data_IF_516366264368
#
_entry.id   IF_516366264368
#
_cell.length_a   1.000
_cell.length_b   1.000
_cell.length_c   1.000
_cell.angle_alpha   90.00
_cell.angle_beta   90.00
_cell.angle_gamma   90.00
#
_symmetry.space_group_name_H-M   'P 1'
#
loop_
_entity.id
_entity.type
_entity.pdbx_description
1 polymer ?
#
# COMPACT_ATOMS: atom_id res chain seq x y z
N UNK A 1 10.38 -2.41 7.26
CA UNK A 1 9.57 -2.94 8.33
C UNK A 1 7.92 -2.60 8.01
N UNK A 2 7.16 -4.23 7.94
CA UNK A 2 5.67 -3.53 7.68
C UNK A 2 4.94 -4.56 8.81
N UNK A 3 3.89 -4.20 9.10
CA UNK A 3 2.71 -4.18 10.03
C UNK A 3 2.47 -6.03 9.52
N UNK A 4 2.55 -6.76 8.42
CA UNK A 4 2.09 -8.01 8.43
C UNK A 4 3.37 -8.69 7.94
N UNK A 5 4.11 -8.16 7.30
CA UNK A 5 5.32 -8.84 6.92
C UNK A 5 6.78 -7.57 6.50
N UNK A 6 7.54 -7.61 7.22
CA UNK A 6 9.44 -7.42 7.07
C UNK A 6 9.61 -6.90 5.97
N UNK A 7 9.67 -8.36 5.01
CA UNK A 7 10.11 -8.16 3.23
C UNK A 7 9.19 -9.47 2.82
N UNK A 8 8.74 -9.82 1.89
CA UNK A 8 8.01 -10.86 1.40
C UNK A 8 9.22 -10.81 -0.13
N UNK A 9 9.59 -12.06 -0.42
CA UNK A 9 10.49 -12.53 -1.26
C UNK A 9 9.61 -13.79 -2.20
N UNK A 10 9.03 -13.69 -3.24
CA UNK A 10 7.87 -14.36 -4.26
C UNK A 10 6.70 -14.72 -2.69
N UNK A 11 6.20 -15.86 -3.57
CA UNK A 11 4.78 -16.12 -2.93
C UNK A 11 4.03 -14.78 -3.31
N UNK A 12 2.70 -15.41 -2.23
CA UNK A 12 1.43 -14.61 -2.27
C UNK A 12 1.18 -14.38 -0.66
N UNK A 13 0.33 -13.11 -0.71
CA UNK A 13 -0.19 -12.53 0.86
C UNK A 13 -1.43 -12.23 -0.09
N UNK A 14 -2.26 -12.65 0.78
CA UNK A 14 -3.70 -12.43 0.19
C UNK A 14 -4.74 -12.43 1.40
N UNK A 15 -5.66 -11.30 1.48
CA UNK A 15 -6.79 -11.41 2.62
C UNK A 15 -6.23 -10.79 3.64
N UNK A 16 -4.78 -9.93 4.05
CA UNK A 16 -4.32 -9.52 5.15
C UNK A 16 -4.76 -8.05 5.48
N UNK A 17 -4.43 -7.80 6.70
CA UNK A 17 -4.90 -6.44 6.96
C UNK A 17 -4.17 -6.03 8.11
N UNK A 18 -3.68 -4.72 8.69
CA UNK A 18 -3.14 -4.60 9.68
C UNK A 18 -3.99 -3.33 10.22
N UNK A 19 -4.07 -2.90 11.24
CA UNK A 19 -4.65 -1.49 11.89
C UNK A 19 -3.43 -1.12 12.64
N UNK A 20 -2.15 -1.82 13.19
CA UNK A 20 -1.02 -1.48 13.91
C UNK A 20 -0.32 -0.02 13.29
N UNK A 21 0.25 0.83 14.33
CA UNK A 21 0.90 1.84 13.75
C UNK A 21 2.66 1.31 13.20
N UNK A 22 3.19 1.64 12.30
CA UNK A 22 4.32 1.06 11.77
C UNK A 22 5.36 1.77 11.97
N UNK A 23 6.62 1.60 12.54
CA UNK A 23 7.39 2.53 12.83
C UNK A 23 8.91 1.87 12.35
N UNK A 24 9.57 2.54 11.65
CA UNK A 24 10.97 1.59 10.94
C UNK A 24 11.80 2.73 10.50
N UNK A 25 13.35 2.43 10.24
CA UNK A 25 13.89 3.53 9.37
C UNK A 25 14.16 2.80 7.79
N UNK A 26 13.64 2.05 7.21
CA UNK A 26 13.79 1.36 5.99
C UNK A 26 12.81 1.21 5.04
N UNK A 27 12.26 1.26 4.40
CA UNK A 27 11.49 0.47 3.43
C UNK A 27 10.47 0.16 4.44
N UNK A 28 9.21 1.10 4.80
CA UNK A 28 8.34 1.15 5.97
C UNK A 28 7.15 0.98 5.05
N UNK A 29 6.45 0.12 5.67
CA UNK A 29 5.16 -0.07 4.94
C UNK A 29 3.65 -0.73 5.97
N UNK A 30 2.61 -0.25 5.96
CA UNK A 30 1.48 -0.48 6.36
C UNK A 30 1.17 -2.11 6.71
N UNK A 31 1.30 -2.50 5.14
CA UNK A 31 1.16 -4.07 5.12
C UNK A 31 2.78 -5.09 5.23
N UNK A 32 3.46 -4.65 4.06
CA UNK A 32 5.05 -4.69 4.06
C UNK A 32 6.09 -3.83 3.98
N UNK A 33 6.98 -4.08 4.22
CA UNK A 33 8.02 -3.23 4.02
C UNK A 33 8.96 -2.90 2.62
N UNK A 34 8.79 -4.35 2.44
CA UNK A 34 9.31 -4.54 1.09
C UNK A 34 8.86 -5.61 0.41
N UNK A 35 8.62 -5.74 -1.41
CA UNK A 35 8.03 -6.94 -1.62
C UNK A 35 9.22 -7.10 -3.18
N UNK A 36 9.46 -8.30 -3.06
CA UNK A 36 9.83 -8.79 -4.43
C UNK A 36 9.81 -9.92 -4.84
N UNK A 37 10.60 -10.23 -5.92
CA UNK A 37 10.52 -11.86 -6.81
C UNK A 37 9.54 -12.41 -7.32
N UNK A 38 9.05 -11.34 -7.97
CA UNK A 38 7.59 -11.60 -8.61
C UNK A 38 6.58 -11.97 -7.81
N UNK A 39 6.63 -11.60 -6.22
CA UNK A 39 5.71 -11.64 -5.10
C UNK A 39 4.42 -11.36 -5.81
N UNK A 40 3.01 -11.82 -5.16
CA UNK A 40 1.60 -11.51 -5.28
C UNK A 40 1.11 -10.53 -3.60
N UNK A 41 0.71 -9.79 -3.76
CA UNK A 41 -0.05 -9.08 -2.54
C UNK A 41 -1.68 -8.48 -3.28
N UNK A 42 -2.74 -9.29 -2.30
CA UNK A 42 -4.02 -9.54 -3.25
C UNK A 42 -4.90 -9.02 -2.08
N UNK A 43 -5.85 -8.35 -2.21
CA UNK A 43 -6.73 -8.12 -1.54
C UNK A 43 -6.51 -7.90 0.23
N UNK A 44 -5.20 -6.92 -0.01
CA UNK A 44 -4.62 -6.04 1.11
C UNK A 44 -5.27 -5.09 1.75
N UNK A 45 -4.72 -4.66 2.95
CA UNK A 45 -5.30 -3.13 3.62
C UNK A 45 -4.37 -2.53 5.07
N UNK A 46 -4.37 -1.41 4.86
CA UNK A 46 -3.05 -0.78 6.24
C UNK A 46 -4.46 0.29 6.93
N UNK A 47 -4.63 0.05 7.60
CA UNK A 47 -5.37 1.62 8.73
C UNK A 47 -4.41 2.37 9.63
N UNK A 48 -3.13 1.57 9.86
CA UNK A 48 -2.47 2.27 10.96
C UNK A 48 -1.65 3.17 10.63
N UNK A 49 -1.09 4.15 10.84
CA UNK A 49 0.04 5.46 10.43
C UNK A 49 1.34 4.45 10.47
N UNK A 50 1.80 4.99 9.45
CA UNK A 50 3.44 4.33 9.11
C UNK A 50 4.41 5.94 9.72
N UNK A 51 5.25 5.74 10.17
CA UNK A 51 5.94 6.84 10.32
C UNK A 51 8.02 6.35 10.16
N UNK A 52 8.44 6.89 9.75
CA UNK A 52 9.68 6.85 8.97
C UNK A 52 10.43 7.48 9.87
N UNK A 53 11.38 6.42 10.76
CA UNK A 53 12.99 7.14 11.65
C UNK A 53 13.93 7.21 10.79
N UNK A 54 13.85 8.92 9.89
CA UNK A 54 15.22 8.44 8.58
C UNK A 54 16.41 8.10 9.31
N UNK A 55 17.07 7.25 8.38
CA UNK A 55 18.26 6.64 8.39
C UNK A 55 19.43 7.99 7.74
N UNK A 56 20.09 8.68 8.47
CA UNK A 56 20.73 9.61 7.46
C UNK A 56 21.59 9.35 6.34
N UNK A 57 22.04 7.87 6.28
CA UNK A 57 23.11 7.69 5.39
C UNK A 57 22.10 7.04 4.09
N UNK A 58 20.93 6.37 4.46
CA UNK A 58 20.24 5.54 3.26
C UNK A 58 19.25 5.99 2.39
N UNK A 59 18.93 5.39 1.45
CA UNK A 59 17.48 5.78 0.75
C UNK A 59 16.42 5.32 1.51
N UNK A 60 15.38 5.97 1.54
CA UNK A 60 14.15 5.40 2.30
C UNK A 60 13.14 5.13 1.41
N UNK A 61 12.55 4.61 1.33
CA UNK A 61 11.36 4.62 1.09
C UNK A 61 9.64 3.89 2.02
N UNK A 62 8.89 4.78 1.55
CA UNK A 62 7.94 4.64 2.85
C UNK A 62 6.36 4.70 2.20
N UNK A 63 5.98 4.21 2.59
CA UNK A 63 4.27 4.21 1.81
C UNK A 63 2.97 3.52 2.66
N UNK A 64 1.42 3.90 2.95
CA UNK A 64 1.24 3.38 3.72
C UNK A 64 0.59 2.10 3.23
N UNK A 65 0.67 1.27 2.10
CA UNK A 65 0.61 -0.24 1.97
C UNK A 65 2.17 -0.85 2.03
N UNK A 66 2.89 0.00 1.01
CA UNK A 66 4.04 -0.85 1.13
C UNK A 66 5.21 0.27 1.08
N UNK A 67 6.40 0.10 1.70
CA UNK A 67 7.69 0.77 1.80
C UNK A 67 8.08 0.92 0.17
N UNK A 68 8.82 -0.31 -0.07
CA UNK A 68 9.40 -0.25 -1.56
C UNK A 68 8.73 -2.06 -2.11
N UNK A 69 8.19 -1.54 -3.36
CA UNK A 69 7.32 -2.14 -4.20
C UNK A 69 8.52 -2.74 -5.19
N UNK A 70 9.56 -3.54 -5.36
CA UNK A 70 10.77 -4.35 -6.23
C UNK A 70 10.20 -4.93 -7.13
N UNK A 71 8.76 -4.73 -7.57
CA UNK A 71 8.66 -5.96 -8.67
C UNK A 71 7.64 -6.26 -8.86
N UNK A 72 6.44 -6.66 -7.84
CA UNK A 72 5.44 -7.57 -7.03
C UNK A 72 4.02 -6.73 -7.99
N UNK A 73 3.34 -8.03 -8.19
CA UNK A 73 2.30 -7.93 -8.38
C UNK A 73 0.95 -7.35 -7.35
N UNK A 74 0.53 -5.98 -7.08
CA UNK A 74 -0.48 -5.62 -6.50
C UNK A 74 -1.98 -5.58 -7.13
N UNK A 75 -2.84 -6.05 -6.25
CA UNK A 75 -4.38 -6.26 -6.70
C UNK A 75 -5.18 -5.85 -5.68
N UNK A 76 -6.19 -5.12 -6.08
CA UNK A 76 -7.28 -4.84 -5.19
C UNK A 76 -6.84 -4.38 -3.34
N UNK A 77 -6.17 -3.83 -3.96
CA UNK A 77 -4.93 -3.20 -2.04
C UNK A 77 -5.76 -2.04 -1.72
N UNK A 78 -5.77 -1.66 -0.26
CA UNK A 78 -5.97 0.01 -0.15
C UNK A 78 -5.44 0.26 1.09
N UNK A 79 -4.84 1.37 1.21
CA UNK A 79 -4.57 1.65 2.83
C UNK A 79 -4.84 3.24 2.80
N UNK A 80 -5.09 3.40 4.76
CA UNK A 80 -5.77 4.87 5.25
C UNK A 80 -4.89 5.57 6.02
N UNK A 81 -3.62 4.63 6.57
CA UNK A 81 -2.65 5.23 7.60
C UNK A 81 -2.25 6.46 7.04
N UNK A 82 -2.01 7.45 7.77
CA UNK A 82 -0.74 8.53 7.14
C UNK A 82 0.31 8.41 7.62
N UNK A 83 0.91 9.11 6.29
CA UNK A 83 2.41 8.57 6.16
C UNK A 83 3.27 9.59 6.39
N UNK A 84 4.34 9.86 7.28
CA UNK A 84 5.17 10.49 8.26
C UNK A 84 6.70 10.40 8.15
N UNK A 85 7.51 11.32 8.43
CA UNK A 85 8.78 10.96 8.52
C UNK A 85 9.43 12.01 9.43
N UNK A 86 10.47 11.59 10.27
CA UNK A 86 11.37 12.44 11.17
C UNK A 86 13.05 12.13 10.72
N UNK A 87 13.66 13.48 11.30
CA UNK A 87 14.76 13.53 11.07
C UNK A 87 15.53 13.37 9.50
N UNK A 88 16.61 13.42 8.92
CA UNK A 88 16.78 13.88 7.75
C UNK A 88 17.81 12.50 7.03
N UNK A 89 18.15 13.02 5.64
CA UNK A 89 18.69 11.86 4.91
C UNK A 89 19.82 12.45 4.08
N UNK A 90 20.62 11.90 3.55
CA UNK A 90 21.39 12.79 2.68
C UNK A 90 21.34 11.32 1.26
N UNK A 91 20.45 10.37 1.24
CA UNK A 91 19.55 9.66 0.70
C UNK A 91 18.78 10.00 -0.26
N UNK A 92 18.15 8.94 -1.74
CA UNK A 92 16.65 9.47 -1.83
C UNK A 92 15.77 9.42 -0.81
N UNK A 93 14.71 10.42 -0.84
CA UNK A 93 13.73 9.83 -0.28
C UNK A 93 12.75 9.68 -0.98
N UNK A 94 12.15 8.73 -1.06
CA UNK A 94 10.79 7.90 -2.03
C UNK A 94 9.38 7.54 -1.16
N UNK A 95 8.78 8.88 -0.76
CA UNK A 95 7.27 8.87 0.10
C UNK A 95 6.44 9.18 -0.24
N UNK A 96 5.11 8.17 -0.41
CA UNK A 96 3.94 7.97 -1.10
C UNK A 96 3.20 7.68 -0.04
N UNK A 97 1.84 8.36 -0.62
CA UNK A 97 0.94 7.78 0.00
C UNK A 97 0.23 6.83 0.44
N UNK A 98 0.77 6.03 -0.97
CA UNK A 98 -0.04 3.96 -0.90
C UNK A 98 1.64 3.52 -1.24
N UNK A 99 1.98 3.60 -1.65
CA UNK A 99 3.96 2.87 -2.11
C UNK A 99 5.09 4.28 -1.76
N UNK A 100 6.10 3.89 -1.40
CA UNK A 100 7.43 4.54 -1.89
C UNK A 100 7.74 4.30 -2.99
N UNK A 101 8.33 2.98 -3.53
CA UNK A 101 8.92 2.98 -4.30
C UNK A 101 8.07 1.96 -5.31
N UNK A 102 8.05 2.28 -6.65
CA UNK A 102 7.12 1.02 -7.22
C UNK A 102 7.85 0.35 -8.67
N UNK A 103 7.86 -0.35 -9.16
CA UNK A 103 8.68 -0.68 -9.91
C UNK A 103 7.62 -1.61 -11.14
N UNK A 104 6.19 -1.49 -10.68
CA UNK A 104 5.53 -2.22 -11.91
C UNK A 104 3.88 -1.79 -11.69
N UNK A 105 3.29 -2.46 -12.38
CA UNK A 105 1.95 -1.93 -12.41
C UNK A 105 0.67 -2.22 -11.09
N UNK A 106 0.24 -1.01 -10.47
CA UNK A 106 -0.71 -1.44 -9.55
C UNK A 106 -2.37 -1.73 -10.55
N UNK A 107 -3.03 -2.74 -9.86
CA UNK A 107 -4.36 -2.95 -10.07
C UNK A 107 -5.24 -2.62 -9.27
N UNK A 108 -6.48 -1.54 -9.09
CA UNK A 108 -7.07 -0.88 -8.53
C UNK A 108 -6.84 -0.62 -6.69
N UNK A 109 -5.37 -0.28 -7.01
CA UNK A 109 -4.98 0.51 -5.32
C UNK A 109 -5.66 1.85 -5.06
N UNK A 110 -5.81 1.55 -4.08
CA UNK A 110 -6.81 3.29 -3.59
C UNK A 110 -6.16 3.08 -2.09
N UNK A 111 -5.77 5.04 -1.75
CA UNK A 111 -5.36 5.27 -0.73
C UNK A 111 -5.95 6.56 -0.24
N UNK A 112 -6.72 6.97 0.90
CA UNK A 112 -6.29 8.27 1.72
C UNK A 112 -5.94 8.21 3.03
N UNK A 113 -4.78 9.76 3.00
CA UNK A 113 -3.96 10.02 3.91
C UNK A 113 -3.63 11.61 3.01
N UNK A 114 -2.91 12.04 4.37
CA UNK A 114 -2.10 13.34 3.89
C UNK A 114 -0.76 13.60 2.92
N UNK A 115 -1.00 12.41 2.02
CA UNK A 115 0.14 12.47 0.99
C UNK A 115 -0.76 13.52 -0.20
N UNK A 116 -0.11 13.78 -1.17
CA UNK A 116 -0.82 14.46 -2.66
C UNK A 116 -0.54 13.37 -3.63
N UNK A 117 0.43 12.68 -2.96
CA UNK A 117 0.85 11.31 -4.40
C UNK A 117 0.53 9.96 -3.77
N UNK A 118 0.18 9.04 -4.56
CA UNK A 118 0.13 7.31 -4.50
C UNK A 118 1.55 6.79 -4.20
N UNK A 119 2.53 7.17 -5.13
CA UNK A 119 3.44 6.79 -4.76
C UNK A 119 5.08 7.87 -5.57
N UNK A 120 5.55 7.36 -4.36
CA UNK A 120 6.70 8.11 -3.89
C UNK A 120 7.70 8.62 -5.08
N UNK A 121 8.01 7.10 -5.74
CA UNK A 121 9.22 7.29 -6.95
C UNK A 121 9.20 6.06 -7.91
N UNK A 122 9.33 6.83 -9.26
CA UNK A 122 8.55 5.68 -10.59
C UNK A 122 7.19 5.66 -10.73
N UNK A 123 6.54 7.01 -11.24
CA UNK A 123 5.44 6.67 -11.40
C UNK A 123 4.78 6.64 -12.38
N UNK A 124 5.59 5.26 -12.93
CA UNK A 124 5.50 5.43 -14.57
C UNK A 124 3.84 4.41 -14.28
N UNK A 125 3.48 3.80 -13.22
CA UNK A 125 3.15 3.17 -13.20
C UNK A 125 1.24 3.42 -12.61
N UNK A 126 0.27 3.08 -13.49
CA UNK A 126 -0.89 3.65 -13.27
C UNK A 126 -1.12 2.56 -12.21
N UNK A 127 -2.64 3.22 -11.51
CA UNK A 127 -3.41 2.31 -10.68
C UNK A 127 -3.26 2.33 -9.21
N UNK A 128 -3.16 3.27 -8.83
CA UNK A 128 -3.01 3.97 -7.51
C UNK A 128 -3.74 5.16 -7.29
N UNK A 129 -4.49 5.24 -6.51
CA UNK A 129 -5.92 6.18 -6.89
C UNK A 129 -6.09 6.81 -5.37
N UNK A 130 -6.07 7.78 -5.68
CA UNK A 130 -6.35 8.57 -4.18
C UNK A 130 -7.99 9.07 -3.77
N UNK A 131 -8.56 8.80 -2.88
CA UNK A 131 -9.90 8.70 -2.55
C UNK A 131 -10.48 9.66 -1.47
N UNK A 132 -10.81 10.50 -2.58
CA UNK A 132 -10.81 12.42 -2.25
C UNK A 132 -11.88 12.66 -1.18
N UNK A 133 -12.91 11.33 -1.68
CA UNK A 133 -14.46 12.01 -1.19
C UNK A 133 -15.41 12.39 -2.49
N UNK A 134 -14.78 12.91 -3.36
CA UNK A 134 -15.89 14.08 -3.93
C UNK A 134 -15.79 13.24 -5.58
N UNK A 135 -14.70 13.21 -6.21
CA UNK A 135 -14.59 12.29 -7.52
C UNK A 135 -14.16 11.05 -7.25
N UNK A 136 -13.71 10.31 -6.28
CA UNK A 136 -13.65 8.80 -6.20
C UNK A 136 -13.85 8.98 -4.85
N UNK A 137 -14.82 7.81 -4.10
CA UNK A 137 -15.43 7.69 -2.91
C UNK A 137 -14.99 5.83 -3.24
N UNK A 138 -15.12 5.46 -1.56
CA UNK A 138 -14.89 3.96 -1.51
C UNK A 138 -15.70 3.53 -1.75
N UNK A 139 -17.04 3.52 -2.23
CA UNK A 139 -18.12 3.17 -3.03
C UNK A 139 -17.20 2.49 -4.32
N UNK A 140 -16.94 3.52 -5.19
CA UNK A 140 -16.13 3.67 -6.36
C UNK A 140 -14.79 2.97 -6.02
N UNK A 141 -14.32 2.98 -4.89
CA UNK A 141 -13.03 1.77 -4.83
C UNK A 141 -12.79 0.55 -4.26
N UNK A 142 -14.52 -0.20 -4.08
CA UNK A 142 -14.72 -1.36 -3.71
C UNK A 142 -14.89 -2.06 -5.17
N UNK A 143 -15.81 -1.15 -5.94
CA UNK A 143 -16.87 -2.04 -6.99
C UNK A 143 -15.62 -2.07 -8.06
N UNK A 144 -14.22 -1.41 -8.22
CA UNK A 144 -13.37 -1.44 -8.89
C UNK A 144 -11.95 -2.73 -8.17
N UNK A 145 -11.85 -2.65 -6.32
CA UNK A 145 -11.09 -4.06 -6.26
C UNK A 145 -12.19 -4.57 -6.27
N UNK A 146 -13.65 -5.38 -6.50
CA UNK A 146 -14.30 -6.46 -6.53
C UNK A 146 -14.03 -6.98 -7.89
N UNK A 147 -14.12 -5.79 -9.12
CA UNK A 147 -14.65 -6.10 -10.14
C UNK A 147 -13.23 -6.84 -10.67
N UNK A 148 -11.59 -6.18 -10.29
CA UNK A 148 -10.42 -7.13 -10.46
C UNK A 148 -10.20 -8.04 -9.40
N UNK A 149 -10.99 -8.61 -8.43
CA UNK A 149 -11.16 -9.55 -7.61
C UNK A 149 -11.81 -10.64 -8.18
N UNK A 150 -12.70 -10.63 -9.13
CA UNK A 150 -13.57 -11.24 -9.35
C UNK A 150 -12.79 -12.07 -10.83
N UNK A 151 -12.53 -10.78 -11.81
CA UNK A 151 -11.51 -10.60 -12.60
C UNK A 151 -10.45 -12.23 -12.58
N UNK A 152 -9.46 -11.91 -11.28
CA UNK A 152 -8.61 -12.86 -11.16
C UNK A 152 -9.15 -14.17 -10.45
N UNK A 153 -10.36 -14.49 -10.53
CA UNK A 153 -10.85 -15.62 -9.63
C UNK A 153 -10.94 -15.69 -7.97
N UNK A 154 -10.84 -14.46 -7.58
CA UNK A 154 -10.59 -14.45 -5.78
C UNK A 154 -11.74 -14.94 -5.73
N UNK A 155 -11.56 -15.81 -3.98
CA UNK A 155 -12.86 -15.86 -3.12
C UNK A 155 -12.60 -14.88 -2.49
N UNK A 156 -12.09 -13.74 -2.25
CA UNK A 156 -12.37 -12.67 -1.56
C UNK A 156 -12.74 -11.58 -2.56
N UNK A 157 -13.68 -10.78 -1.04
CA UNK A 157 -14.86 -9.48 -1.60
C UNK A 157 -14.82 -8.54 -0.47
N UNK A 158 -14.40 -6.93 -1.12
CA UNK A 158 -14.80 -6.29 -0.20
C UNK A 158 -16.23 -5.87 -0.17
N UNK A 159 -16.63 -5.46 1.13
CA UNK A 159 -17.95 -4.71 1.40
C UNK A 159 -18.00 -3.21 1.77
N UNK A 160 -18.95 -2.41 2.08
CA UNK A 160 -18.98 -1.43 2.38
C UNK A 160 -19.97 -1.04 3.26
N UNK A 161 -20.20 -1.86 4.50
CA UNK A 161 -20.94 -1.30 5.91
C UNK A 161 -20.28 -0.47 6.96
N UNK A 162 -19.50 0.45 6.48
CA UNK A 162 -18.83 1.52 7.30
C UNK A 162 -18.39 2.29 6.84
N UNK A 163 -17.58 2.71 7.53
CA UNK A 163 -16.74 4.84 7.07
C UNK A 163 -15.57 3.85 6.15
N UNK A 164 -15.19 2.34 6.07
CA UNK A 164 -14.24 1.94 5.19
C UNK A 164 -14.33 0.57 4.92
N UNK A 165 -14.33 0.00 3.79
CA UNK A 165 -14.18 -1.40 3.11
C UNK A 165 -13.83 -2.13 4.25
N UNK A 166 -14.26 -3.64 4.33
CA UNK A 166 -14.20 -4.72 4.76
C UNK A 166 -13.60 -5.99 4.29
N UNK A 167 -13.37 -6.58 4.28
CA UNK A 167 -12.74 -7.84 3.40
C UNK A 167 -13.43 -9.11 3.85
N UNK A 168 -14.13 -9.78 2.87
CA UNK A 168 -14.90 -10.89 3.24
C UNK A 168 -13.99 -12.09 2.52
N UNK A 169 -14.15 -13.22 2.86
CA UNK A 169 -14.40 -14.71 1.75
C UNK A 169 -15.81 -15.02 1.47
N UNK A 170 -15.98 -15.29 0.02
CA UNK A 170 -17.45 -15.97 0.08
C UNK A 170 -17.66 -17.37 0.15
#
# INVERSE_FOLDING_TARGET
VGGVVGVQIGGSITGCSSSATVKGMVDVGGVAGQTNSSATLTACYATGNVIIEMDPKKNIAGGSLVGMNAGSSLLACYATGNVTSTGSSTGYMHIGGFLGNNYTTVTAGYWKNNHEQGIGYNRESTGATKVDGSVVTWQNAVDAMNTALQNAGSEWRYELNGALPTLRKQ
#
